data_IF_319927720794
#
_entry.id   IF_319927720794
#
_cell.length_a   1.000
_cell.length_b   1.000
_cell.length_c   1.000
_cell.angle_alpha   90.00
_cell.angle_beta   90.00
_cell.angle_gamma   90.00
#
_symmetry.space_group_name_H-M   'P 1'
#
loop_
_entity.id
_entity.type
_entity.pdbx_description
1 polymer ?
#
# COMPACT_ATOMS: atom_id res chain seq x y z
N UNK A 1 17.67 -21.36 18.29
CA UNK A 1 16.77 -21.08 19.48
C UNK A 1 15.42 -20.13 19.12
N UNK A 2 14.35 -20.87 18.96
CA UNK A 2 13.07 -20.89 18.55
C UNK A 2 12.41 -19.50 18.95
N UNK A 3 12.49 -18.97 18.27
CA UNK A 3 11.10 -17.96 18.30
C UNK A 3 10.25 -17.83 17.84
N UNK A 4 9.09 -17.91 19.32
CA UNK A 4 7.51 -18.15 18.71
C UNK A 4 6.91 -16.73 18.05
N UNK A 5 7.37 -17.37 16.71
CA UNK A 5 6.31 -15.77 15.60
C UNK A 5 5.25 -15.80 16.36
N UNK A 6 4.60 -15.18 17.35
CA UNK A 6 3.39 -14.51 16.70
C UNK A 6 2.80 -13.80 15.62
N UNK A 7 2.12 -14.68 14.60
CA UNK A 7 1.47 -14.10 13.51
C UNK A 7 0.80 -13.16 13.76
N UNK A 8 0.73 -11.83 13.55
CA UNK A 8 -0.71 -10.96 12.95
C UNK A 8 -1.44 -11.32 11.39
N UNK A 9 -2.80 -11.47 11.78
CA UNK A 9 -3.46 -11.96 10.84
C UNK A 9 -4.67 -10.39 10.76
N UNK A 10 -5.09 -10.02 9.21
CA UNK A 10 -6.55 -9.81 9.03
C UNK A 10 -6.90 -9.81 7.74
N UNK A 11 -7.93 -9.73 8.11
CA UNK A 11 -8.37 -10.11 6.12
C UNK A 11 -10.30 -10.29 6.25
N UNK A 12 -10.68 -9.72 5.30
CA UNK A 12 -12.12 -9.80 4.90
C UNK A 12 -11.84 -10.35 3.29
N UNK A 13 -13.51 -10.63 3.16
CA UNK A 13 -14.05 -10.97 1.68
C UNK A 13 -15.35 -10.08 1.51
N UNK A 14 -15.14 -9.35 0.66
CA UNK A 14 -16.69 -9.05 -0.11
C UNK A 14 -17.39 -10.22 -1.16
N UNK A 15 -18.48 -10.10 -1.51
CA UNK A 15 -19.02 -10.75 -1.99
C UNK A 15 -20.59 -10.09 -2.17
N UNK A 16 -20.33 -9.25 -3.67
CA UNK A 16 -21.70 -8.97 -4.76
C UNK A 16 -21.31 -7.68 -3.43
N UNK A 17 -20.62 -6.95 -2.94
CA UNK A 17 -20.03 -5.63 -2.43
C UNK A 17 -20.63 -6.00 -0.47
N UNK A 18 -21.29 -6.89 0.15
CA UNK A 18 -21.05 -7.20 0.78
C UNK A 18 -19.81 -7.93 1.88
N UNK A 19 -19.64 -7.77 2.88
CA UNK A 19 -18.35 -8.03 3.70
C UNK A 19 -19.78 -9.39 4.49
N UNK A 20 -18.61 -10.39 3.88
CA UNK A 20 -19.19 -11.79 4.48
C UNK A 20 -17.90 -12.70 5.32
N UNK A 21 -16.80 -12.28 5.24
CA UNK A 21 -15.86 -12.42 6.24
C UNK A 21 -15.04 -11.26 6.67
N UNK A 22 -15.36 -11.53 7.95
CA UNK A 22 -14.22 -10.14 8.58
C UNK A 22 -13.31 -11.09 9.64
N UNK A 23 -11.76 -10.52 10.09
CA UNK A 23 -10.81 -11.51 10.54
C UNK A 23 -10.28 -10.90 10.74
N UNK A 24 -9.73 -10.65 11.81
CA UNK A 24 -7.85 -10.37 12.87
C UNK A 24 -7.54 -11.66 13.63
N UNK A 25 -6.16 -11.55 14.50
CA UNK A 25 -5.92 -11.97 15.44
C UNK A 25 -4.25 -11.80 15.33
N UNK A 26 -3.89 -11.65 16.66
CA UNK A 26 -2.64 -11.78 17.25
C UNK A 26 -2.24 -10.38 17.55
N UNK A 27 -1.12 -9.62 17.33
CA UNK A 27 -0.35 -8.33 18.32
C UNK A 27 -0.73 -6.98 17.30
N UNK A 28 -1.01 -6.17 18.04
CA UNK A 28 -1.01 -4.45 17.07
C UNK A 28 0.52 -4.08 17.30
N UNK A 29 1.09 -4.49 18.64
CA UNK A 29 2.68 -4.52 19.36
C UNK A 29 2.53 -5.60 19.83
N UNK A 30 4.12 -6.20 18.85
CA UNK A 30 4.88 -7.82 19.78
C UNK A 30 5.14 -7.36 20.84
N UNK A 31 6.37 -5.85 21.38
CA UNK A 31 6.50 -5.89 22.32
C UNK A 31 6.23 -5.32 23.63
N UNK A 32 5.02 -4.57 23.11
CA UNK A 32 3.95 -4.47 24.66
C UNK A 32 2.79 -5.92 24.64
N UNK A 33 3.03 -6.59 23.80
CA UNK A 33 2.12 -7.73 23.81
C UNK A 33 0.79 -7.13 23.69
N UNK A 34 0.56 -5.90 23.15
CA UNK A 34 -1.02 -5.27 22.82
C UNK A 34 -1.54 -6.34 21.70
N UNK A 35 -2.91 -6.53 22.10
CA UNK A 35 -3.75 -7.17 21.08
C UNK A 35 -4.05 -6.68 19.34
N UNK A 36 -4.19 -7.32 18.45
CA UNK A 36 -4.65 -6.43 17.40
C UNK A 36 -6.02 -6.97 17.56
N UNK A 37 -6.67 -5.49 17.68
CA UNK A 37 -8.29 -5.25 17.49
C UNK A 37 -8.36 -4.49 16.47
N UNK A 38 -10.47 -4.34 16.01
CA UNK A 38 -10.72 -3.92 15.01
C UNK A 38 -10.34 -2.79 14.96
N UNK A 39 -10.25 -1.60 15.27
CA UNK A 39 -9.99 -0.46 14.90
C UNK A 39 -8.24 -0.37 14.94
N UNK A 40 -7.45 -1.04 14.98
CA UNK A 40 -6.07 -1.18 14.27
C UNK A 40 -6.05 -0.83 13.08
N UNK A 41 -4.97 0.13 12.91
CA UNK A 41 -4.42 0.60 11.41
C UNK A 41 -3.29 0.05 11.22
N UNK A 42 -2.78 -0.32 10.23
CA UNK A 42 -1.80 -0.50 9.89
C UNK A 42 -1.06 0.44 8.15
N UNK A 43 0.00 0.27 8.09
CA UNK A 43 0.59 1.13 6.93
C UNK A 43 0.78 -0.87 6.45
N UNK A 44 0.33 -0.17 4.97
CA UNK A 44 0.09 -1.45 3.89
C UNK A 44 0.89 -1.12 2.41
N UNK A 45 1.97 -0.02 2.60
CA UNK A 45 3.16 0.27 1.51
C UNK A 45 2.14 0.24 0.39
N UNK A 46 2.93 -0.58 -1.02
CA UNK A 46 2.51 -0.29 -2.18
C UNK A 46 0.91 -0.40 -2.16
N UNK A 47 0.06 -1.20 -1.75
CA UNK A 47 -1.28 -1.31 -2.44
C UNK A 47 -2.03 0.58 -2.20
N UNK A 48 -1.04 1.27 -1.56
CA UNK A 48 -1.49 3.23 -1.55
C UNK A 48 -1.93 3.10 -3.05
N UNK A 49 -0.77 3.13 -3.76
CA UNK A 49 -0.69 3.03 -5.14
C UNK A 49 -2.09 2.83 -5.96
N UNK A 50 -2.82 1.63 -6.26
CA UNK A 50 -4.07 1.49 -6.43
C UNK A 50 -5.01 2.45 -6.26
N UNK A 51 -4.98 2.96 -4.80
CA UNK A 51 -5.93 3.64 -4.04
C UNK A 51 -6.00 4.69 -4.39
N UNK A 52 -4.73 5.62 -4.84
CA UNK A 52 -3.88 7.05 -5.30
C UNK A 52 -4.57 6.77 -7.12
N UNK A 53 -4.32 5.79 -7.53
CA UNK A 53 -4.53 5.44 -8.96
C UNK A 53 -6.41 5.65 -9.14
N UNK A 54 -7.06 5.04 -8.66
CA UNK A 54 -8.12 5.30 -8.28
C UNK A 54 -8.80 6.73 -8.12
N UNK A 55 -8.18 7.65 -7.35
CA UNK A 55 -8.36 8.81 -7.39
C UNK A 55 -8.29 9.39 -8.82
N UNK A 56 -6.93 9.01 -9.38
CA UNK A 56 -7.28 9.91 -10.42
C UNK A 56 -8.35 9.05 -12.18
N UNK A 57 -8.34 7.80 -11.67
CA UNK A 57 -9.75 7.37 -12.51
C UNK A 57 -10.81 7.67 -11.72
N UNK A 58 -11.35 8.41 -11.48
CA UNK A 58 -12.53 9.36 -10.57
C UNK A 58 -12.02 10.58 -11.82
N UNK A 59 -10.69 11.22 -11.44
CA UNK A 59 -10.72 12.60 -13.20
C UNK A 59 -10.80 12.03 -14.04
N UNK A 60 -10.45 11.12 -14.57
CA UNK A 60 -10.90 10.24 -15.94
C UNK A 60 -12.17 10.46 -16.32
N UNK A 61 -12.82 9.78 -15.44
CA UNK A 61 -14.43 9.41 -15.67
C UNK A 61 -15.14 10.63 -15.62
N UNK A 62 -14.60 11.92 -14.92
CA UNK A 62 -15.29 13.07 -15.40
C UNK A 62 -15.25 13.80 -16.51
N UNK A 63 -14.23 13.52 -17.65
CA UNK A 63 -13.20 13.69 -18.18
C UNK A 63 -12.31 15.38 -17.86
N UNK A 64 -11.82 15.09 -16.77
CA UNK A 64 -10.89 16.21 -16.27
C UNK A 64 -9.48 16.05 -16.29
N UNK A 65 -9.05 14.86 -16.94
CA UNK A 65 -7.85 14.18 -17.29
C UNK A 65 -7.93 13.80 -18.15
N UNK A 66 -7.05 12.93 -19.04
CA UNK A 66 -6.86 11.79 -20.51
C UNK A 66 -5.57 11.23 -20.05
N UNK A 67 -5.29 9.78 -20.03
CA UNK A 67 -4.57 9.04 -20.14
C UNK A 67 -3.86 9.75 -21.23
N UNK A 68 -4.18 9.38 -22.01
CA UNK A 68 -3.04 9.29 -23.46
C UNK A 68 -3.25 10.88 -23.84
N UNK A 69 -3.06 11.90 -23.05
CA UNK A 69 -2.86 13.41 -23.05
C UNK A 69 -1.72 13.23 -22.28
N UNK A 70 -0.44 14.50 -22.61
CA UNK A 70 0.70 14.82 -22.56
C UNK A 70 0.17 15.41 -20.58
N UNK A 71 0.94 15.16 -19.39
CA UNK A 71 1.05 15.12 -18.36
C UNK A 71 0.87 16.79 -18.36
N UNK A 72 2.12 17.36 -19.29
CA UNK A 72 2.49 19.01 -19.76
C UNK A 72 1.11 19.96 -19.50
N UNK A 73 0.08 19.00 -20.28
CA UNK A 73 -1.88 19.71 -20.06
C UNK A 73 -2.44 20.44 -19.36
N UNK A 74 -2.01 19.66 -18.02
CA UNK A 74 -2.70 19.93 -16.90
C UNK A 74 -1.03 20.38 -15.70
N UNK A 75 -0.23 19.77 -15.96
CA UNK A 75 0.68 20.32 -15.52
C UNK A 75 2.16 21.03 -15.95
N UNK A 76 2.22 21.80 -16.18
CA UNK A 76 2.95 23.10 -17.83
C UNK A 76 4.23 22.67 -17.25
N UNK A 77 4.52 22.93 -15.85
CA UNK A 77 6.03 23.02 -15.01
C UNK A 77 6.30 21.39 -14.89
N UNK A 78 5.75 20.62 -15.80
CA UNK A 78 6.01 19.51 -15.87
C UNK A 78 6.94 18.77 -16.97
N UNK A 79 6.73 20.31 -17.71
CA UNK A 79 7.83 19.70 -19.21
C UNK A 79 8.69 20.27 -19.61
N UNK A 80 9.70 20.14 -18.74
CA UNK A 80 10.99 20.28 -18.15
C UNK A 80 12.16 19.11 -18.09
N UNK A 81 13.47 19.02 -18.54
CA UNK A 81 14.28 18.34 -18.36
C UNK A 81 13.84 17.05 -19.30
N UNK A 82 13.23 16.91 -20.12
CA UNK A 82 13.38 15.75 -21.42
C UNK A 82 11.89 15.01 -20.79
N UNK A 83 10.78 16.22 -20.45
CA UNK A 83 9.47 15.44 -19.83
C UNK A 83 8.15 15.39 -20.76
N UNK A 84 8.81 16.25 -21.35
CA UNK A 84 7.61 17.41 -22.53
C UNK A 84 6.43 15.89 -22.74
N UNK A 85 7.13 15.22 -23.38
CA UNK A 85 6.04 13.87 -24.26
C UNK A 85 5.77 12.88 -23.57
N UNK A 86 6.03 12.85 -22.21
CA UNK A 86 5.25 12.13 -20.59
C UNK A 86 3.94 12.02 -20.95
N UNK A 87 2.89 11.10 -21.28
CA UNK A 87 1.47 11.27 -21.11
C UNK A 87 1.64 10.58 -19.61
N UNK A 88 0.21 11.04 -19.61
CA UNK A 88 -0.48 10.37 -18.02
C UNK A 88 -0.67 8.65 -17.73
N UNK A 89 -0.73 7.93 -19.18
CA UNK A 89 -0.78 7.03 -19.28
C UNK A 89 0.61 6.29 -18.91
N UNK A 90 1.88 6.99 -19.42
CA UNK A 90 2.94 6.37 -19.13
C UNK A 90 3.73 6.80 -17.93
N UNK A 91 3.51 8.01 -17.58
CA UNK A 91 3.45 8.41 -15.84
C UNK A 91 3.08 7.12 -14.97
N UNK A 92 1.94 6.79 -14.52
CA UNK A 92 1.00 5.94 -14.21
C UNK A 92 1.55 4.26 -14.32
N UNK A 93 2.03 4.15 -15.25
CA UNK A 93 2.45 2.72 -15.35
C UNK A 93 4.33 2.43 -15.79
N UNK A 94 4.67 3.41 -14.44
CA UNK A 94 5.78 3.56 -14.83
C UNK A 94 6.93 3.53 -15.76
N UNK A 95 6.98 4.49 -16.93
CA UNK A 95 7.06 4.72 -17.71
C UNK A 95 7.78 5.70 -18.24
N UNK A 96 8.03 6.85 -17.31
CA UNK A 96 8.09 8.48 -17.38
C UNK A 96 9.48 8.82 -17.01
N UNK A 97 10.67 7.57 -16.38
CA UNK A 97 12.02 8.13 -16.68
C UNK A 97 12.14 8.37 -15.51
N UNK A 98 11.24 8.46 -13.84
CA UNK A 98 11.20 8.72 -12.82
C UNK A 98 11.30 7.85 -11.76
N UNK A 99 11.62 6.85 -11.87
CA UNK A 99 11.66 5.72 -10.66
C UNK A 99 12.85 6.10 -9.41
N UNK A 100 13.65 6.88 -9.45
CA UNK A 100 14.11 7.31 -8.34
C UNK A 100 14.91 8.49 -8.82
N UNK A 101 14.02 9.38 -8.36
CA UNK A 101 14.38 10.93 -8.46
C UNK A 101 15.75 11.41 -7.88
N UNK A 102 16.74 12.57 -8.62
CA UNK A 102 17.72 12.54 -7.84
C UNK A 102 18.03 14.40 -8.28
N UNK A 103 18.49 14.46 -6.60
CA UNK A 103 18.73 14.51 -5.59
C UNK A 103 17.78 13.44 -4.96
N UNK A 104 17.50 12.88 -3.73
CA UNK A 104 15.89 12.36 -2.89
C UNK A 104 15.57 13.72 -2.96
N UNK A 105 13.88 13.24 -2.79
CA UNK A 105 13.24 14.09 -2.15
C UNK A 105 13.40 14.06 -0.44
N UNK A 106 13.34 15.40 0.06
CA UNK A 106 13.55 15.76 1.83
C UNK A 106 11.33 15.23 2.05
N UNK A 107 11.83 14.75 3.65
CA UNK A 107 10.40 14.70 4.18
C UNK A 107 9.48 16.08 4.58
N UNK A 108 10.54 17.18 4.29
CA UNK A 108 9.93 18.06 5.18
C UNK A 108 9.09 18.49 3.89
N UNK A 109 9.68 18.49 2.48
CA UNK A 109 9.32 18.84 1.17
C UNK A 109 7.77 17.83 1.01
N UNK A 110 7.73 16.96 1.17
CA UNK A 110 6.25 15.84 0.98
C UNK A 110 5.24 16.28 1.53
N UNK A 111 5.53 17.44 3.33
CA UNK A 111 4.55 18.17 3.85
C UNK A 111 3.85 19.05 3.26
N UNK A 112 4.74 19.98 1.92
CA UNK A 112 3.87 21.08 1.35
C UNK A 112 3.65 20.49 0.06
N UNK A 113 2.05 20.52 -0.55
CA UNK A 113 1.84 20.15 -1.84
C UNK A 113 2.60 20.58 -3.09
N UNK A 114 2.86 22.26 -3.27
CA UNK A 114 3.56 22.63 -4.26
C UNK A 114 5.03 22.70 -4.20
N UNK A 115 5.68 22.92 -3.23
CA UNK A 115 7.01 22.04 -2.94
C UNK A 115 7.39 20.52 -3.94
N UNK A 116 6.51 19.49 -3.16
CA UNK A 116 6.47 18.84 -3.81
C UNK A 116 6.29 18.47 -5.36
N UNK A 117 5.04 19.45 -5.89
CA UNK A 117 5.05 19.15 -7.79
C UNK A 117 6.16 19.62 -8.02
N UNK A 118 6.82 20.81 -7.36
CA UNK A 118 8.06 21.73 -7.63
C UNK A 118 8.91 20.63 -8.18
N UNK A 119 9.33 20.22 -7.03
CA UNK A 119 10.65 19.10 -6.96
C UNK A 119 10.20 17.84 -8.04
N UNK A 120 8.86 17.55 -8.36
CA UNK A 120 9.30 16.44 -9.14
C UNK A 120 9.02 16.72 -11.14
N UNK A 121 8.41 18.46 -10.53
CA UNK A 121 8.43 18.79 -12.16
C UNK A 121 9.57 19.13 -12.47
N UNK A 122 10.91 19.51 -11.67
CA UNK A 122 12.66 19.90 -11.82
C UNK A 122 12.67 18.37 -12.19
N UNK A 123 12.37 16.90 -11.72
CA UNK A 123 13.05 15.77 -11.48
C UNK A 123 13.91 15.50 -12.96
N UNK A 124 15.20 15.36 -13.75
CA UNK A 124 15.83 15.07 -14.91
C UNK A 124 14.82 13.74 -14.98
N UNK A 125 14.08 13.48 -16.72
CA UNK A 125 13.98 12.03 -16.91
C UNK A 125 15.32 11.02 -17.32
N UNK A 126 15.09 9.73 -16.83
CA UNK A 126 16.49 9.18 -16.97
C UNK A 126 16.18 7.79 -18.27
N UNK A 127 14.96 7.66 -18.92
CA UNK A 127 14.64 7.26 -20.00
C UNK A 127 15.09 8.31 -21.29
N UNK A 128 15.49 8.38 -22.29
CA UNK A 128 15.67 8.91 -23.55
C UNK A 128 14.25 9.07 -24.35
N UNK A 129 13.34 7.98 -24.02
CA UNK A 129 12.06 8.18 -24.37
C UNK A 129 11.09 7.54 -23.06
N UNK A 130 9.90 8.49 -23.14
CA UNK A 130 9.02 7.58 -22.77
C UNK A 130 8.53 6.51 -23.33
N UNK A 131 8.47 5.45 -22.11
CA UNK A 131 8.20 4.34 -22.60
C UNK A 131 9.42 3.01 -23.12
N UNK A 132 10.47 3.89 -22.98
CA UNK A 132 11.24 2.75 -23.74
C UNK A 132 11.39 1.65 -22.05
N UNK A 133 11.27 1.80 -20.79
CA UNK A 133 11.89 1.10 -19.89
C UNK A 133 10.58 1.17 -19.04
N UNK A 134 10.28 0.20 -17.90
CA UNK A 134 9.27 0.23 -16.97
C UNK A 134 10.27 0.11 -15.55
N UNK A 135 10.46 1.38 -14.68
CA UNK A 135 10.69 1.68 -13.91
C UNK A 135 9.89 1.55 -12.53
N UNK A 136 10.26 0.67 -12.01
CA UNK A 136 9.08 0.43 -10.82
C UNK A 136 9.20 2.09 -9.48
N UNK A 137 8.57 2.54 -9.27
CA UNK A 137 8.65 4.08 -8.79
C UNK A 137 7.92 3.57 -7.03
N UNK A 138 8.98 2.58 -6.73
CA UNK A 138 8.52 2.03 -5.31
C UNK A 138 7.62 2.94 -3.83
N UNK A 139 8.20 4.52 -4.36
CA UNK A 139 7.42 5.14 -2.86
C UNK A 139 6.97 6.56 -4.18
N UNK A 140 7.28 6.76 -4.88
CA UNK A 140 7.12 8.24 -5.38
C UNK A 140 5.59 8.56 -6.23
N UNK A 141 5.41 6.76 -6.50
CA UNK A 141 4.18 6.89 -7.64
C UNK A 141 2.68 7.47 -7.28
N UNK A 142 2.70 6.84 -6.27
CA UNK A 142 1.64 7.78 -5.37
C UNK A 142 1.36 9.54 -5.12
N UNK A 143 2.75 10.10 -4.88
CA UNK A 143 2.69 11.36 -5.31
C UNK A 143 2.52 12.30 -6.54
N UNK A 144 3.15 11.60 -7.51
CA UNK A 144 2.73 11.65 -9.18
C UNK A 144 1.27 11.76 -9.04
N UNK A 145 0.49 10.57 -9.22
CA UNK A 145 -0.85 10.26 -8.87
C UNK A 145 -1.67 11.58 -8.37
N UNK A 146 -1.04 12.08 -6.72
CA UNK A 146 -1.25 12.76 -6.32
C UNK A 146 -1.16 14.40 -6.78
N UNK A 147 -0.10 14.57 -7.38
CA UNK A 147 -0.04 15.79 -7.87
C UNK A 147 -0.84 15.93 -9.19
N UNK A 148 -1.23 14.87 -10.04
CA UNK A 148 -2.24 15.09 -10.80
C UNK A 148 -3.18 15.08 -10.77
N UNK A 149 -4.17 14.32 -9.60
CA UNK A 149 -5.34 14.71 -9.09
C UNK A 149 -5.44 16.28 -8.84
N UNK A 150 -4.46 17.10 -7.83
CA UNK A 150 -4.37 18.31 -7.22
C UNK A 150 -4.77 19.14 -8.39
N UNK A 151 -3.93 18.74 -9.77
CA UNK A 151 -3.77 19.58 -11.17
C UNK A 151 -5.47 19.98 -11.88
N UNK A 152 -5.89 18.24 -11.61
CA UNK A 152 -7.00 18.14 -12.78
C UNK A 152 -8.35 18.53 -11.70
N UNK A 153 -8.25 18.66 -10.53
CA UNK A 153 -9.33 18.67 -9.36
C UNK A 153 -10.21 20.68 -9.15
N UNK A 154 -9.22 21.11 -10.57
CA UNK A 154 -10.09 22.73 -10.47
C UNK A 154 -9.60 23.47 -9.67
N UNK A 155 -10.23 23.95 -9.17
CA UNK A 155 -9.66 25.30 -7.55
C UNK A 155 -9.33 24.70 -6.94
N UNK A 156 -9.75 23.53 -6.22
CA UNK A 156 -10.02 23.23 -4.84
C UNK A 156 -8.89 22.38 -4.92
N UNK A 157 -8.36 22.09 -5.93
CA UNK A 157 -7.00 21.57 -5.66
C UNK A 157 -6.46 20.13 -4.86
N UNK A 158 -7.92 19.52 -4.41
CA UNK A 158 -7.41 18.31 -3.60
C UNK A 158 -5.92 17.48 -3.83
N UNK A 159 -5.80 17.05 -2.91
CA UNK A 159 -4.83 15.51 -2.75
C UNK A 159 -5.43 14.47 -3.47
N UNK A 160 -4.98 13.40 -3.75
CA UNK A 160 -5.39 12.42 -3.91
C UNK A 160 -6.39 11.80 -2.69
N UNK A 161 -5.72 12.12 -1.09
CA UNK A 161 -6.38 11.26 -0.07
C UNK A 161 -7.62 12.00 0.26
N UNK A 162 -7.10 13.92 -0.34
CA UNK A 162 -8.68 14.92 0.29
C UNK A 162 -10.09 14.41 -0.84
N UNK A 163 -9.32 14.10 -1.70
CA UNK A 163 -10.48 13.54 -2.72
C UNK A 163 -11.33 12.39 -2.28
N UNK A 164 -10.41 11.45 -1.95
CA UNK A 164 -10.85 9.91 -1.60
C UNK A 164 -11.96 9.70 -0.47
N UNK A 165 -10.99 10.62 0.48
CA UNK A 165 -11.72 10.76 2.07
C UNK A 165 -13.28 11.54 1.34
N UNK A 166 -13.50 12.78 0.64
CA UNK A 166 -14.57 13.46 0.35
C UNK A 166 -15.79 12.60 0.00
N UNK A 167 -14.98 11.83 -1.16
CA UNK A 167 -16.16 11.26 -2.36
C UNK A 167 -16.16 9.66 -2.54
N UNK A 168 -15.18 9.11 -1.44
CA UNK A 168 -15.40 7.66 -1.72
C UNK A 168 -15.82 7.37 -0.29
N UNK A 169 -14.53 7.48 0.82
CA UNK A 169 -14.31 6.95 2.21
C UNK A 169 -16.36 7.47 3.10
N UNK A 170 -15.92 8.98 2.87
CA UNK A 170 -17.31 9.25 4.23
C UNK A 170 -18.29 9.35 3.61
N UNK A 171 -18.72 9.13 2.04
CA UNK A 171 -20.23 8.31 1.81
C UNK A 171 -20.37 6.81 2.39
N UNK A 172 -19.03 5.95 2.22
CA UNK A 172 -19.18 4.72 2.89
C UNK A 172 -18.92 4.81 4.03
N UNK A 173 -18.79 6.10 5.14
CA UNK A 173 -18.46 5.57 6.82
C UNK A 173 -17.10 4.51 7.36
N UNK A 174 -16.35 4.62 6.22
CA UNK A 174 -15.16 4.00 6.49
C UNK A 174 -14.04 5.29 6.20
N UNK A 175 -14.47 6.71 6.26
CA UNK A 175 -13.49 7.53 6.57
C UNK A 175 -12.30 7.42 7.91
N UNK A 176 -12.55 6.92 8.87
CA UNK A 176 -11.71 6.15 10.24
C UNK A 176 -11.14 5.34 10.42
N UNK A 177 -11.90 4.23 9.12
CA UNK A 177 -10.71 3.00 8.54
C UNK A 177 -9.74 3.33 7.83
N UNK A 178 -9.50 4.37 6.75
CA UNK A 178 -8.51 4.23 5.57
C UNK A 178 -8.09 5.77 5.71
N UNK A 179 -6.79 5.87 5.52
CA UNK A 179 -6.27 7.13 5.48
C UNK A 179 -5.06 7.11 4.10
N UNK A 180 -5.38 8.44 3.62
CA UNK A 180 -4.01 9.02 2.72
C UNK A 180 -4.17 10.19 3.16
N UNK A 181 -3.00 10.11 3.67
CA UNK A 181 -2.27 11.73 4.45
C UNK A 181 -3.54 11.58 6.12
N UNK A 182 -3.20 10.70 6.75
CA UNK A 182 -3.19 10.80 8.30
C UNK A 182 -3.37 11.80 8.92
N UNK A 183 -4.62 12.66 9.37
CA UNK A 183 -4.51 13.63 10.30
C UNK A 183 -3.92 13.72 11.45
N UNK A 184 -3.63 14.15 11.84
CA UNK A 184 -2.48 14.44 13.51
C UNK A 184 -4.02 14.36 14.73
N UNK A 185 -5.23 14.32 14.01
CA UNK A 185 -5.95 14.00 15.59
C UNK A 185 -5.80 12.23 15.63
N UNK A 186 -5.52 11.47 14.79
CA UNK A 186 -5.88 9.94 14.96
C UNK A 186 -5.05 9.63 15.79
N UNK A 187 -4.80 8.95 16.90
CA UNK A 187 -4.09 8.55 18.61
C UNK A 187 -2.90 6.93 18.03
N UNK A 188 -1.88 7.64 17.76
CA UNK A 188 -0.85 6.42 17.84
C UNK A 188 -1.12 5.07 18.22
N UNK A 189 -1.87 5.23 19.28
CA UNK A 189 -2.03 3.89 19.89
C UNK A 189 -3.16 2.56 18.85
N UNK A 190 -3.57 3.63 18.17
CA UNK A 190 -4.56 2.77 16.90
C UNK A 190 -3.64 2.10 15.54
N UNK A 191 -2.20 2.82 15.34
CA UNK A 191 -1.25 2.14 14.80
C UNK A 191 -0.56 0.68 14.83
N UNK A 192 -0.71 0.17 14.51
CA UNK A 192 0.28 -1.57 14.50
C UNK A 192 1.90 -1.35 14.58
N UNK A 193 2.56 -1.80 15.48
CA UNK A 193 4.26 -1.16 15.25
C UNK A 193 4.50 -2.73 14.42
N UNK A 194 5.27 -2.09 13.15
CA UNK A 194 5.73 -3.21 12.59
C UNK A 194 7.09 -3.21 12.83
N UNK A 195 7.39 -4.78 12.89
CA UNK A 195 8.73 -5.12 12.89
C UNK A 195 9.54 -4.93 11.80
N UNK A 196 10.20 -3.98 11.69
CA UNK A 196 11.37 -4.18 10.26
C UNK A 196 12.23 -5.21 10.64
N UNK A 197 12.58 -5.34 9.50
CA UNK A 197 13.47 -6.45 9.05
C UNK A 197 15.14 -5.88 9.27
N UNK A 198 15.29 -6.98 10.26
CA UNK A 198 16.65 -6.52 11.10
C UNK A 198 18.34 -7.50 10.91
N UNK A 199 19.33 -6.63 10.62
CA UNK A 199 20.45 -7.74 10.41
C UNK A 199 20.61 -7.82 8.62
N UNK A 200 21.11 -9.14 8.76
CA UNK A 200 21.02 -9.89 7.31
C UNK A 200 20.20 -10.48 6.94
N UNK A 201 18.85 -10.50 7.81
CA UNK A 201 17.54 -11.17 7.40
C UNK A 201 17.07 -10.98 5.86
N UNK A 202 17.16 -9.79 5.66
CA UNK A 202 16.88 -9.26 3.77
C UNK A 202 17.97 -10.55 2.91
N UNK A 203 18.95 -10.13 3.22
CA UNK A 203 19.90 -11.30 2.47
C UNK A 203 19.66 -12.77 1.96
N UNK A 204 18.66 -13.22 2.88
CA UNK A 204 18.18 -14.92 3.30
C UNK A 204 16.62 -14.87 2.78
N UNK A 205 16.12 -13.88 2.41
CA UNK A 205 14.55 -13.84 2.07
C UNK A 205 14.30 -14.34 0.56
N UNK A 206 13.70 -15.17 0.48
CA UNK A 206 13.12 -15.63 -0.84
C UNK A 206 12.49 -15.69 -1.57
N UNK A 207 11.81 -14.85 -0.85
CA UNK A 207 10.63 -13.70 -1.03
C UNK A 207 10.58 -12.42 -2.08
N UNK A 208 12.47 -12.52 -2.55
CA UNK A 208 12.76 -11.62 -3.75
C UNK A 208 12.81 -11.69 -4.90
N UNK A 209 13.24 -11.37 -5.71
CA UNK A 209 13.80 -11.54 -7.14
C UNK A 209 15.62 -12.17 -7.06
N UNK A 210 16.17 -12.77 -7.59
CA UNK A 210 17.26 -13.21 -6.99
C UNK A 210 18.25 -11.82 -7.79
N UNK A 211 19.10 -11.35 -6.84
CA UNK A 211 19.64 -9.66 -6.99
C UNK A 211 19.35 -8.62 -6.18
N UNK A 212 17.48 -8.95 -5.99
CA UNK A 212 17.12 -7.40 -5.47
C UNK A 212 17.71 -6.95 -4.56
N UNK A 213 18.03 -7.55 -3.61
CA UNK A 213 18.61 -7.52 -1.90
C UNK A 213 20.15 -6.87 -2.26
N UNK A 214 20.75 -7.72 -2.95
CA UNK A 214 22.40 -7.31 -3.25
C UNK A 214 22.31 -5.42 -3.86
N UNK A 215 21.46 -5.60 -4.67
CA UNK A 215 20.94 -4.34 -5.80
C UNK A 215 20.47 -3.32 -4.98
N UNK A 216 19.67 -3.63 -4.14
CA UNK A 216 18.69 -2.55 -3.30
C UNK A 216 20.01 -2.10 -2.05
N UNK A 217 20.74 -3.21 -1.29
CA UNK A 217 22.01 -2.75 0.00
C UNK A 217 23.22 -2.29 -0.62
N UNK A 218 23.80 -2.60 -1.62
CA UNK A 218 25.19 -2.84 -1.79
C UNK A 218 25.56 -2.48 -3.34
N UNK A 219 24.20 -1.45 -4.38
CA UNK A 219 24.70 -0.68 -4.76
C UNK A 219 23.39 0.48 -5.14
N UNK A 220 24.39 1.38 -4.73
CA UNK A 220 23.77 3.05 -4.08
C UNK A 220 22.75 3.37 -5.63
N UNK A 221 23.79 3.48 -7.00
CA UNK A 221 23.25 4.42 -7.90
C UNK A 221 22.54 2.62 -8.70
N UNK A 222 22.20 2.00 -8.08
CA UNK A 222 21.03 1.13 -9.07
C UNK A 222 19.82 1.66 -8.91
N UNK A 223 19.14 1.41 -10.25
CA UNK A 223 17.70 1.95 -10.19
C UNK A 223 16.90 1.49 -8.81
N UNK A 224 16.95 0.58 -8.19
CA UNK A 224 16.60 -0.65 -7.37
C UNK A 224 16.85 0.35 -6.10
N UNK A 225 18.24 0.89 -5.87
CA UNK A 225 18.40 1.34 -4.71
C UNK A 225 17.75 2.49 -4.68
N UNK A 226 17.57 3.59 -5.53
CA UNK A 226 17.32 4.42 -5.62
C UNK A 226 15.87 5.11 -5.44
N UNK A 227 14.98 4.19 -6.47
CA UNK A 227 13.41 4.00 -5.99
C UNK A 227 13.13 3.93 -4.51
N UNK A 228 13.94 3.08 -3.96
CA UNK A 228 13.64 2.91 -2.68
C UNK A 228 13.73 4.21 -1.13
N UNK A 229 14.77 5.05 -1.91
CA UNK A 229 15.56 5.83 -1.35
C UNK A 229 15.30 7.60 -1.35
N UNK A 230 13.62 7.33 -1.96
CA UNK A 230 13.38 8.64 -2.21
C UNK A 230 12.01 8.63 -1.21
N UNK A 231 12.07 9.18 -0.20
CA UNK A 231 12.34 10.17 0.42
C UNK A 231 13.68 9.79 1.16
N UNK A 232 14.97 10.18 1.29
CA UNK A 232 16.32 9.55 1.93
C UNK A 232 15.89 9.87 3.46
N UNK A 233 15.64 8.59 4.33
CA UNK A 233 15.76 8.70 5.47
C UNK A 233 17.29 8.73 6.41
N UNK A 234 17.13 9.73 7.37
CA UNK A 234 18.67 9.92 8.44
C UNK A 234 18.93 8.56 8.78
N UNK A 235 18.95 7.61 8.50
CA UNK A 235 19.14 6.58 9.52
C UNK A 235 19.19 5.52 8.31
N UNK A 236 20.92 4.65 8.82
CA UNK A 236 20.78 3.20 8.27
C UNK A 236 20.52 2.36 7.62
N UNK A 237 20.02 1.58 6.81
CA UNK A 237 18.84 0.40 6.47
C UNK A 237 18.70 -0.23 6.73
N UNK A 238 18.65 -0.22 8.30
CA UNK A 238 17.59 -0.86 8.64
C UNK A 238 16.18 -0.71 8.10
N UNK A 239 15.85 -0.95 7.06
CA UNK A 239 14.71 -1.60 6.39
C UNK A 239 13.74 -0.56 7.33
N UNK A 240 13.46 0.75 6.90
CA UNK A 240 12.27 1.81 6.95
C UNK A 240 11.93 1.41 8.11
N UNK A 241 12.51 2.21 8.98
CA UNK A 241 11.58 2.65 10.52
C UNK A 241 9.80 3.09 9.92
N UNK A 242 8.92 2.41 9.49
CA UNK A 242 7.82 2.61 9.15
C UNK A 242 6.93 2.89 10.27
N UNK A 243 7.67 2.89 11.38
CA UNK A 243 6.63 3.57 12.92
C UNK A 243 6.69 4.75 12.89
N UNK A 244 7.58 5.72 11.96
CA UNK A 244 6.89 7.48 11.87
C UNK A 244 6.22 7.81 11.02
N UNK A 245 5.01 8.38 12.02
CA UNK A 245 3.86 8.91 11.71
C UNK A 245 4.26 10.42 10.23
N UNK A 246 5.18 9.86 10.03
CA UNK A 246 6.23 11.29 8.98
C UNK A 246 5.97 10.39 7.63
N UNK A 247 5.57 9.06 7.27
CA UNK A 247 5.64 8.51 6.60
C UNK A 247 3.99 7.60 6.84
N UNK A 248 3.19 8.29 5.23
CA UNK A 248 2.05 7.51 5.23
C UNK A 248 2.05 6.37 4.31
N UNK A 249 0.81 5.37 4.53
CA UNK A 249 0.47 4.26 4.37
C UNK A 249 -0.59 3.77 3.74
N UNK A 250 -1.58 2.77 3.23
CA UNK A 250 -2.86 2.98 3.21
C UNK A 250 -3.38 1.77 2.20
N UNK A 251 -4.98 0.64 2.48
CA UNK A 251 -4.42 -0.63 2.22
C UNK A 251 -5.81 -0.29 1.73
N UNK A 252 -6.00 -1.40 0.52
CA UNK A 252 -6.48 -2.25 -0.12
C UNK A 252 -6.03 -3.07 -0.62
N UNK A 253 -6.16 -4.63 -0.37
CA UNK A 253 -5.25 -5.45 -1.14
C UNK A 253 -5.14 -5.72 -2.66
N UNK A 254 -4.07 -5.31 -2.90
CA UNK A 254 -3.94 -6.22 -4.54
C UNK A 254 -2.56 -7.13 -4.34
N UNK A 255 -2.52 -8.12 -4.92
CA UNK A 255 -1.81 -9.05 -4.98
C UNK A 255 0.03 -8.99 -5.41
N UNK A 256 0.53 -8.88 -5.00
CA UNK A 256 1.97 -9.15 -5.84
C UNK A 256 2.29 -10.71 -5.97
N UNK A 257 2.47 -11.65 -6.68
CA UNK A 257 2.74 -12.65 -6.70
C UNK A 257 3.76 -13.01 -6.14
N UNK A 258 3.67 -14.27 -4.73
CA UNK A 258 4.41 -14.85 -4.51
C UNK A 258 3.85 -16.04 -4.22
N UNK A 259 3.52 -17.29 -4.62
CA UNK A 259 2.99 -18.57 -4.46
C UNK A 259 3.09 -18.83 -2.55
N UNK A 260 2.40 -18.15 -2.03
CA UNK A 260 1.95 -18.99 -0.39
C UNK A 260 0.99 -20.12 -0.31
N UNK A 261 1.36 -21.41 -1.02
CA UNK A 261 0.57 -22.48 -1.44
C UNK A 261 0.52 -23.21 0.27
N UNK A 262 1.34 -23.35 0.99
CA UNK A 262 1.81 -23.85 2.02
C UNK A 262 1.75 -23.37 3.90
N UNK A 263 1.35 -22.04 3.00
CA UNK A 263 1.37 -21.25 5.08
C UNK A 263 -0.10 -22.12 5.71
N UNK A 264 -0.05 -22.74 6.53
CA UNK A 264 -1.28 -23.48 7.20
C UNK A 264 -1.96 -22.20 7.98
N UNK A 265 -1.82 -20.87 8.05
CA UNK A 265 -2.71 -19.78 8.50
C UNK A 265 -3.28 -19.01 7.16
N UNK A 266 -2.51 -19.09 5.97
CA UNK A 266 -3.35 -18.82 4.62
C UNK A 266 -3.86 -19.71 4.30
N UNK A 267 -3.94 -21.30 4.47
CA UNK A 267 -4.88 -22.09 4.14
C UNK A 267 -5.92 -22.64 5.38
N UNK A 268 -5.57 -21.56 5.97
CA UNK A 268 -7.02 -21.88 6.84
C UNK A 268 -7.91 -20.58 7.12
N UNK A 269 -7.55 -19.34 6.29
CA UNK A 269 -8.42 -17.75 5.88
C UNK A 269 -8.95 -18.47 4.85
N UNK A 270 -8.36 -19.37 3.54
CA UNK A 270 -7.84 -19.44 2.50
C UNK A 270 -9.49 -20.58 2.19
N UNK A 271 -8.97 -21.61 3.21
CA UNK A 271 -9.71 -22.38 3.26
C UNK A 271 -11.49 -22.43 3.92
N UNK A 272 -11.29 -21.25 4.66
CA UNK A 272 -12.33 -20.29 5.38
C UNK A 272 -13.06 -19.69 4.25
N UNK A 273 -12.50 -19.18 3.77
CA UNK A 273 -13.23 -18.01 2.32
C UNK A 273 -13.62 -19.12 1.63
N UNK A 274 -13.22 -20.37 1.45
CA UNK A 274 -13.88 -21.01 0.49
C UNK A 274 -15.11 -21.56 0.84
N UNK A 275 -14.97 -22.08 2.28
CA UNK A 275 -15.96 -22.63 2.93
C UNK A 275 -17.23 -21.60 3.02
N UNK A 276 -17.01 -20.38 3.03
CA UNK A 276 -17.87 -19.05 3.00
C UNK A 276 -18.25 -19.27 1.91
N UNK A 277 -17.38 -19.04 0.55
CA UNK A 277 -17.87 -18.70 -0.68
C UNK A 277 -18.45 -19.94 -1.16
N UNK A 278 -18.50 -21.22 -0.98
CA UNK A 278 -19.26 -22.60 -0.99
C UNK A 278 -20.53 -22.58 -0.04
N UNK A 279 -21.05 -21.71 1.16
CA UNK A 279 -22.48 -21.79 1.13
C UNK A 279 -23.09 -20.44 0.91
N UNK A 280 -22.38 -19.47 0.42
CA UNK A 280 -22.63 -18.42 -0.44
C UNK A 280 -23.10 -18.58 -1.68
N UNK A 281 -22.56 -19.65 -2.14
CA UNK A 281 -23.21 -19.99 -4.23
C UNK A 281 -24.41 -20.59 -4.19
N UNK A 282 -25.69 -20.18 -2.95
CA UNK A 282 -27.12 -20.45 -3.06
C UNK A 282 -27.90 -19.83 -2.84
N UNK A 283 -27.34 -18.62 -2.66
CA UNK A 283 -28.10 -17.28 -2.52
C UNK A 283 -27.75 -16.19 -3.74
N UNK A 284 -28.96 -16.26 -4.07
CA UNK A 284 -29.22 -15.40 -5.34
C UNK A 284 -30.30 -14.11 -5.05
N UNK A 285 -30.06 -13.81 -3.57
CA UNK A 285 -30.77 -12.68 -3.35
C UNK A 285 -29.85 -11.44 -2.73
N UNK A 286 -30.82 -10.00 -3.01
CA UNK A 286 -30.41 -8.81 -2.51
C UNK A 286 -30.34 -8.54 -1.09
N UNK A 287 -29.74 -9.48 0.06
CA UNK A 287 -30.05 -9.44 1.23
C UNK A 287 -28.71 -9.75 1.64
N UNK A 288 -28.11 -8.92 2.41
CA UNK A 288 -26.91 -9.72 3.35
C UNK A 288 -27.71 -10.77 4.41
N UNK A 289 -26.07 -11.90 4.39
CA UNK A 289 -26.10 -13.11 4.90
C UNK A 289 -25.87 -12.18 6.34
N UNK A 290 -26.65 -12.92 7.24
CA UNK A 290 -26.25 -12.56 8.86
C UNK A 290 -25.04 -13.34 9.00
N UNK A 291 -24.12 -12.29 9.57
CA UNK A 291 -22.92 -12.39 9.97
C UNK A 291 -22.92 -13.01 10.97
N UNK A 292 -23.55 -13.69 11.68
CA UNK A 292 -23.86 -14.50 13.06
C UNK A 292 -24.03 -15.85 12.30
N UNK A 293 -24.46 -16.23 11.11
CA UNK A 293 -24.10 -17.55 10.82
C UNK A 293 -23.11 -17.61 9.70
N UNK A 294 -21.93 -16.83 9.49
CA UNK A 294 -21.10 -16.83 8.89
C UNK A 294 -19.66 -16.79 10.17
N UNK A 295 -19.93 -16.28 11.40
CA UNK A 295 -19.29 -16.24 12.79
C UNK A 295 -19.02 -18.16 13.17
N UNK A 296 -18.16 -18.65 12.73
CA UNK A 296 -17.46 -19.72 13.30
C UNK A 296 -16.29 -19.53 14.42
N UNK A 297 -16.25 -20.22 15.48
CA UNK A 297 -15.12 -19.80 16.32
C UNK A 297 -14.20 -20.18 15.79
N UNK A 298 -12.70 -19.79 15.96
CA UNK A 298 -11.56 -20.53 15.89
C UNK A 298 -11.43 -21.28 16.12
N UNK A 299 -11.93 -22.60 16.12
CA UNK A 299 -11.92 -24.06 17.00
C UNK A 299 -10.82 -24.67 15.76
N UNK A 300 -9.91 -24.53 15.77
CA UNK A 300 -8.59 -25.12 15.31
C UNK A 300 -8.75 -26.54 15.71
N UNK A 301 -8.70 -27.64 14.61
CA UNK A 301 -8.72 -28.94 15.15
C UNK A 301 -7.08 -29.24 16.14
N UNK A 302 -7.44 -30.22 16.71
CA UNK A 302 -6.22 -30.69 17.76
C UNK A 302 -4.80 -31.36 17.18
N UNK A 303 -5.41 -31.82 15.73
CA UNK A 303 -4.01 -31.90 14.56
C UNK A 303 -3.73 -30.65 14.52
N UNK A 304 -3.78 -30.17 14.07
CA UNK A 304 -3.62 -28.85 13.79
C UNK A 304 -2.51 -27.81 14.54
N UNK A 305 -2.95 -27.95 15.68
CA UNK A 305 -2.52 -27.36 17.22
C UNK A 305 -1.12 -28.37 17.67
N UNK A 306 -1.29 -29.62 17.37
CA UNK A 306 0.01 -30.75 17.23
C UNK A 306 1.09 -30.36 16.65
N UNK A 307 0.24 -30.48 15.23
CA UNK A 307 1.50 -30.12 14.38
C UNK A 307 2.31 -28.85 14.55
N UNK A 308 1.44 -28.05 14.60
CA UNK A 308 2.07 -26.20 14.44
C UNK A 308 1.86 -25.65 16.40
N UNK A 309 2.44 -26.14 17.47
CA UNK A 309 2.07 -25.86 18.98
C UNK A 309 2.08 -24.27 19.09
N UNK A 310 2.46 -23.48 18.27
CA UNK A 310 2.19 -21.81 18.32
C UNK A 310 0.74 -21.70 17.67
N UNK A 311 0.22 -22.18 17.21
CA UNK A 311 -1.44 -21.95 17.15
C UNK A 311 -2.53 -22.14 18.13
N UNK A 312 -1.72 -22.65 19.48
CA UNK A 312 -2.67 -22.75 20.60
C UNK A 312 -3.29 -21.53 20.44
N UNK A 313 -4.72 -21.56 21.39
CA UNK A 313 -5.30 -20.26 22.20
C UNK A 313 -4.35 -19.78 23.26
N UNK A 314 -4.09 -18.96 23.30
CA UNK A 314 -3.37 -18.06 24.46
C UNK A 314 -3.98 -17.96 25.80
N UNK A 315 -3.60 -18.37 27.03
CA UNK A 315 -4.22 -18.99 28.03
C UNK A 315 -5.21 -17.70 28.44
#
# INVERSE_FOLDING_TARGET
>A
MGGRHAATTQGFLLLSGVKVVDLWGGYRDRGAQAPWEEPTLAPVFSTTKGVTAFALAIQKSRGAIDYDGKVAQWWPEFAQNGKEDVTVRQLISHECGLAGPAPPIALATLRDKAATRAFFAAAPMEWRTPGDYKGYMAVTLGNFESALVQMSDGERRRSAGELLRDECFAPLGIEDEIYVGTPASVPDARFAVIDGMSGLEPLFADSFPPGFVRRLLLEPRSYTARAFANPRLSAPPSVLDYNRRELGYCYVPNRCSGYILDDPREMALRTKVWRCAQRAGGYSGARALPLARLSVPHELAARDVARFPYLAPLP
#
